data_IF_425031141646
#
_entry.id   IF_425031141646
#
_cell.length_a   1.000
_cell.length_b   1.000
_cell.length_c   1.000
_cell.angle_alpha   90.00
_cell.angle_beta   90.00
_cell.angle_gamma   90.00
#
_symmetry.space_group_name_H-M   'P 1'
#
loop_
_entity.id
_entity.type
_entity.pdbx_description
1 polymer ?
#
# COMPACT_ATOMS: atom_id res chain seq x y z
N UNK A 1 -14.93 -34.61 -52.62
CA UNK A 1 -14.25 -33.89 -51.53
C UNK A 1 -14.81 -32.85 -50.76
N UNK A 2 -15.54 -32.87 -49.75
CA UNK A 2 -16.39 -32.44 -49.25
C UNK A 2 -15.31 -31.18 -47.87
N UNK A 3 -15.03 -30.38 -48.43
CA UNK A 3 -14.31 -29.20 -47.46
C UNK A 3 -14.85 -28.49 -46.49
N UNK A 4 -14.81 -29.12 -45.13
CA UNK A 4 -15.07 -28.52 -43.66
C UNK A 4 -14.34 -27.52 -43.33
N UNK A 5 -14.44 -25.94 -43.42
CA UNK A 5 -14.67 -24.97 -42.79
C UNK A 5 -14.48 -24.82 -41.61
N UNK A 6 -13.27 -25.03 -40.81
CA UNK A 6 -13.22 -24.67 -39.52
C UNK A 6 -13.18 -23.57 -38.94
N UNK A 7 -14.58 -23.16 -38.84
CA UNK A 7 -14.37 -21.65 -37.90
C UNK A 7 -13.94 -21.56 -36.73
N UNK A 8 -12.11 -20.89 -36.66
CA UNK A 8 -11.90 -20.65 -35.86
C UNK A 8 -12.28 -19.40 -34.99
N UNK A 9 -13.06 -20.02 -33.76
CA UNK A 9 -13.56 -18.38 -33.18
C UNK A 9 -12.48 -17.79 -32.23
N UNK A 10 -11.63 -16.61 -33.09
CA UNK A 10 -10.61 -16.09 -32.29
C UNK A 10 -11.33 -15.44 -30.98
N UNK A 11 -11.52 -15.93 -29.47
CA UNK A 11 -11.95 -15.09 -28.48
C UNK A 11 -10.97 -14.01 -28.10
N UNK A 12 -10.69 -13.01 -28.95
CA UNK A 12 -10.19 -12.01 -28.34
C UNK A 12 -10.65 -11.14 -26.97
N UNK A 13 -10.14 -11.86 -25.50
CA UNK A 13 -10.18 -11.50 -24.39
C UNK A 13 -9.47 -9.86 -24.69
N UNK A 14 -10.36 -8.70 -24.74
CA UNK A 14 -10.15 -7.77 -24.87
C UNK A 14 -9.70 -7.46 -23.34
N UNK A 15 -8.47 -7.13 -22.96
CA UNK A 15 -8.33 -6.51 -21.95
C UNK A 15 -9.15 -5.73 -20.96
N UNK A 16 -10.11 -6.00 -20.50
CA UNK A 16 -11.09 -4.99 -19.87
C UNK A 16 -9.90 -3.72 -19.28
N UNK A 17 -10.57 -2.78 -19.79
CA UNK A 17 -9.89 -1.47 -19.80
C UNK A 17 -10.41 -1.08 -18.50
N UNK A 18 -9.12 -0.32 -17.49
CA UNK A 18 -9.61 0.55 -16.73
C UNK A 18 -11.29 1.09 -16.89
N UNK A 19 -12.78 0.63 -15.84
CA UNK A 19 -12.63 1.49 -14.64
C UNK A 19 -13.66 0.81 -14.17
N UNK A 20 -12.93 0.61 -12.54
CA UNK A 20 -13.66 0.74 -11.44
C UNK A 20 -13.89 1.95 -10.90
N UNK A 21 -14.76 2.73 -11.52
CA UNK A 21 -15.51 4.26 -11.39
C UNK A 21 -14.53 4.93 -10.98
N UNK A 22 -14.07 5.48 -12.13
CA UNK A 22 -13.47 6.99 -11.60
C UNK A 22 -14.69 7.66 -10.74
N UNK A 23 -14.40 7.94 -9.51
CA UNK A 23 -15.04 8.83 -8.92
C UNK A 23 -14.99 9.95 -9.19
N UNK A 24 -15.78 11.13 -8.77
CA UNK A 24 -15.16 12.54 -8.86
C UNK A 24 -14.02 12.47 -8.72
N UNK A 25 -13.06 13.12 -9.77
CA UNK A 25 -11.72 13.37 -9.01
C UNK A 25 -11.36 13.76 -8.12
N UNK A 26 -10.62 13.40 -7.50
CA UNK A 26 -10.70 13.47 -5.95
C UNK A 26 -10.22 14.63 -5.61
N UNK A 27 -10.72 15.56 -4.94
CA UNK A 27 -10.32 17.24 -4.46
C UNK A 27 -9.06 17.23 -3.86
N UNK A 28 -8.17 17.97 -3.84
CA UNK A 28 -6.79 18.25 -3.45
C UNK A 28 -7.24 18.47 -1.89
N UNK A 29 -6.86 17.40 -0.97
CA UNK A 29 -6.93 18.30 0.86
C UNK A 29 -7.51 19.07 1.41
N UNK A 30 -8.13 19.41 1.38
CA UNK A 30 -8.96 20.80 2.43
C UNK A 30 -8.00 20.92 4.07
N UNK A 31 -7.49 21.94 4.63
CA UNK A 31 -7.14 22.21 5.29
C UNK A 31 -8.21 21.65 6.95
N UNK A 32 -9.58 22.01 6.35
CA UNK A 32 -10.43 21.45 7.79
C UNK A 32 -10.62 19.62 8.17
N UNK A 33 -10.00 19.03 6.43
CA UNK A 33 -10.01 17.51 6.90
C UNK A 33 -9.68 17.21 8.01
N UNK A 34 -9.97 16.20 8.71
CA UNK A 34 -9.83 15.44 9.81
C UNK A 34 -8.87 14.46 9.46
N UNK A 35 -7.90 14.45 10.45
CA UNK A 35 -6.50 13.62 9.90
C UNK A 35 -6.12 12.13 10.66
N UNK A 36 -5.64 11.27 9.72
CA UNK A 36 -5.67 9.96 10.65
C UNK A 36 -4.07 9.96 11.52
N UNK A 37 -3.85 9.55 12.83
CA UNK A 37 -3.23 10.17 13.66
C UNK A 37 -2.02 9.03 14.56
N UNK A 38 -0.81 9.07 14.86
CA UNK A 38 -0.93 7.97 15.00
C UNK A 38 -1.24 7.73 16.38
N UNK A 39 -1.84 8.14 17.16
CA UNK A 39 -2.33 7.99 18.09
C UNK A 39 -3.98 7.49 18.37
N UNK A 40 -4.81 7.26 16.56
CA UNK A 40 -5.60 6.43 16.70
C UNK A 40 -5.10 5.01 16.62
N UNK A 41 -4.07 4.47 16.78
CA UNK A 41 -3.98 3.28 17.14
C UNK A 41 -2.67 2.86 18.04
N UNK A 42 -2.68 1.76 18.43
CA UNK A 42 -2.03 0.69 19.41
C UNK A 42 -1.49 -0.22 19.36
N UNK A 43 -0.30 -0.54 19.87
CA UNK A 43 0.34 -1.84 19.62
C UNK A 43 -0.49 -2.92 20.19
N UNK A 44 -0.13 -4.16 20.19
CA UNK A 44 -0.26 -5.43 20.49
C UNK A 44 -1.93 -5.45 20.29
N UNK A 45 -2.70 -4.80 19.54
CA UNK A 45 -3.96 -5.44 18.79
C UNK A 45 -4.02 -6.80 19.40
N UNK A 46 -5.65 -7.54 19.76
CA UNK A 46 -5.78 -8.34 19.06
C UNK A 46 -6.65 -8.50 17.95
N UNK A 47 -6.45 -9.87 17.29
CA UNK A 47 -7.65 -9.91 16.06
C UNK A 47 -9.09 -9.34 15.54
N UNK A 48 -10.07 -9.34 17.18
CA UNK A 48 -11.15 -8.74 17.14
C UNK A 48 -11.09 -7.45 16.47
N UNK A 49 -9.97 -6.74 17.92
CA UNK A 49 -9.81 -5.49 18.25
C UNK A 49 -9.47 -4.81 17.01
N UNK A 50 -8.30 -5.29 15.97
CA UNK A 50 -7.81 -4.39 15.31
C UNK A 50 -9.26 -4.72 14.15
N UNK A 51 -9.73 -5.64 14.13
CA UNK A 51 -11.02 -5.54 12.72
C UNK A 51 -11.73 -4.36 13.07
N UNK A 52 -12.27 -4.57 14.62
CA UNK A 52 -13.14 -3.34 14.98
C UNK A 52 -12.75 -2.06 14.85
N UNK A 53 -11.44 -1.72 14.95
CA UNK A 53 -10.83 -0.20 14.51
C UNK A 53 -10.86 -0.10 13.11
N UNK A 54 -10.54 -0.91 12.37
CA UNK A 54 -10.42 -1.05 10.83
C UNK A 54 -11.87 -0.74 10.51
N UNK A 55 -13.25 -1.05 11.24
CA UNK A 55 -14.38 -0.47 10.84
C UNK A 55 -14.20 0.80 10.94
N UNK A 56 -14.36 0.98 12.01
CA UNK A 56 -14.28 2.79 12.77
C UNK A 56 -13.64 3.34 12.01
N UNK A 57 -12.25 3.10 11.95
CA UNK A 57 -11.55 4.58 10.64
C UNK A 57 -12.29 4.13 9.66
N UNK A 58 -12.86 3.38 8.80
CA UNK A 58 -12.85 3.10 7.62
C UNK A 58 -14.26 3.91 7.64
N UNK A 59 -15.18 3.81 8.76
CA UNK A 59 -16.47 5.07 8.79
C UNK A 59 -16.26 6.05 9.19
N UNK A 60 -14.65 6.58 9.70
CA UNK A 60 -14.79 7.73 10.73
C UNK A 60 -14.50 8.80 9.21
N UNK A 61 -14.88 10.20 9.32
CA UNK A 61 -14.25 10.77 7.83
C UNK A 61 -13.22 11.62 8.26
N UNK A 62 -11.57 10.77 9.31
CA UNK A 62 -10.68 11.18 9.08
C UNK A 62 -9.41 10.37 8.01
N UNK A 63 -9.10 11.42 7.36
CA UNK A 63 -8.28 10.95 6.28
C UNK A 63 -6.72 10.87 6.08
N UNK A 64 -5.70 10.13 5.46
CA UNK A 64 -4.26 10.18 5.52
C UNK A 64 -4.31 11.94 5.20
N UNK A 65 -3.26 12.25 5.71
CA UNK A 65 -2.31 13.87 5.19
C UNK A 65 -1.63 13.85 4.69
N UNK A 66 -1.57 14.74 3.51
CA UNK A 66 -1.15 14.99 1.98
C UNK A 66 -1.67 13.93 1.05
N UNK A 67 -2.85 13.50 1.49
CA UNK A 67 -3.10 12.23 0.36
C UNK A 67 -3.33 12.20 -0.82
N UNK A 68 -3.38 11.54 -1.67
CA UNK A 68 -2.96 11.59 -3.06
C UNK A 68 -4.56 12.49 -3.54
N UNK A 69 -4.89 13.26 -4.59
CA UNK A 69 -5.56 13.86 -5.02
C UNK A 69 -5.05 14.28 -6.66
N UNK A 70 -6.52 14.45 -7.51
CA UNK A 70 -6.38 14.58 -8.74
C UNK A 70 -5.94 16.42 -9.05
N UNK A 71 -4.63 16.83 -9.68
CA UNK A 71 -5.02 17.55 -10.23
C UNK A 71 -4.75 18.07 -11.74
N UNK A 72 -5.61 18.72 -11.80
CA UNK A 72 -6.27 19.34 -13.29
C UNK A 72 -5.20 19.61 -14.14
N UNK A 73 -4.43 20.24 -14.00
CA UNK A 73 -3.15 21.32 -14.18
C UNK A 73 -2.11 20.10 -15.09
N UNK A 74 -2.04 19.54 -14.36
CA UNK A 74 -0.57 17.82 -14.44
C UNK A 74 -1.77 16.77 -14.88
N UNK A 75 -3.40 16.86 -14.87
CA UNK A 75 -4.22 15.64 -15.70
C UNK A 75 -3.52 14.36 -14.76
N UNK A 76 -3.36 14.32 -13.75
CA UNK A 76 -2.92 12.98 -13.20
C UNK A 76 -2.97 13.21 -11.74
N UNK A 77 -3.06 11.86 -10.68
CA UNK A 77 -3.33 12.12 -9.83
C UNK A 77 -1.70 12.47 -9.52
N UNK A 78 -1.27 13.41 -7.82
CA UNK A 78 -0.56 13.66 -7.73
C UNK A 78 -0.15 13.47 -6.07
N UNK A 79 0.67 13.06 -5.22
CA UNK A 79 0.98 13.37 -3.97
C UNK A 79 1.93 14.37 -3.70
N UNK A 80 1.75 14.81 -2.79
CA UNK A 80 2.49 16.11 -1.75
C UNK A 80 3.51 15.55 -1.67
N UNK A 81 4.64 16.08 -1.45
CA UNK A 81 6.24 15.13 -0.59
C UNK A 81 5.82 16.00 0.28
N UNK A 82 7.29 14.88 0.84
CA UNK A 82 7.07 15.68 3.03
C UNK A 82 8.82 16.34 2.40
N UNK A 83 9.07 16.84 1.36
CA UNK A 83 10.36 17.59 0.99
C UNK A 83 10.12 18.63 0.38
N UNK A 84 11.39 19.67 -0.06
CA UNK A 84 10.72 21.08 -0.93
C UNK A 84 11.30 20.38 -2.19
N UNK A 85 9.53 20.39 -3.07
CA UNK A 85 9.96 19.15 -4.62
C UNK A 85 8.48 19.66 -5.12
N UNK A 86 8.23 19.46 -6.19
CA UNK A 86 6.64 19.42 -7.12
C UNK A 86 5.91 18.02 -6.23
N UNK A 87 4.71 18.27 -6.76
CA UNK A 87 3.99 16.72 -5.96
C UNK A 87 4.23 16.07 -7.54
N UNK A 88 4.26 14.79 -6.55
CA UNK A 88 5.00 13.35 -7.23
C UNK A 88 3.57 12.89 -8.12
N UNK A 89 3.56 12.54 -9.69
CA UNK A 89 2.73 12.52 -10.44
C UNK A 89 2.80 10.98 -9.92
N UNK A 90 1.66 10.11 -10.06
CA UNK A 90 1.67 8.75 -10.02
C UNK A 90 0.22 8.03 -10.61
N UNK A 91 0.94 7.01 -11.90
CA UNK A 91 0.34 6.84 -12.97
C UNK A 91 -0.88 5.75 -12.27
N UNK A 92 -1.32 5.36 -13.73
CA UNK A 92 -2.26 3.90 -13.75
C UNK A 92 -1.88 2.40 -13.29
N UNK A 93 -0.33 2.41 -13.25
CA UNK A 93 0.74 1.51 -13.10
C UNK A 93 0.62 1.10 -11.56
N UNK A 94 0.92 2.25 -10.75
CA UNK A 94 0.73 2.08 -8.87
C UNK A 94 -0.52 1.89 -8.54
N UNK A 95 -1.57 2.43 -9.33
CA UNK A 95 -2.89 2.33 -8.45
C UNK A 95 -3.37 0.93 -8.88
N UNK A 96 -3.33 0.44 -9.70
CA UNK A 96 -3.22 -1.06 -10.28
C UNK A 96 -2.90 -1.75 -9.94
N UNK A 97 -1.49 -1.54 -9.60
CA UNK A 97 -0.99 -2.80 -8.62
C UNK A 97 -0.88 -2.73 -6.71
N UNK A 98 -1.48 -1.46 -6.72
CA UNK A 98 -2.35 -1.84 -5.02
C UNK A 98 -3.09 -2.18 -5.15
N UNK A 99 -4.09 -1.90 -5.84
CA UNK A 99 -5.45 -2.70 -6.30
C UNK A 99 -5.35 -4.07 -5.94
N UNK A 100 -4.52 -4.24 -6.81
CA UNK A 100 -4.32 -5.96 -7.16
C UNK A 100 -3.45 -6.79 -5.66
N UNK A 101 -2.41 -5.81 -4.96
CA UNK A 101 -1.84 -6.46 -3.99
C UNK A 101 -2.69 -6.67 -2.92
N UNK A 102 -3.73 -5.22 -2.67
CA UNK A 102 -4.51 -5.37 -1.14
C UNK A 102 -5.47 -6.57 -1.51
N UNK A 103 -6.20 -6.96 -3.23
CA UNK A 103 -7.11 -8.28 -3.43
C UNK A 103 -6.54 -9.23 -2.81
N UNK A 104 -5.23 -9.48 -3.32
CA UNK A 104 -4.77 -10.90 -3.02
C UNK A 104 -4.37 -10.91 -1.94
N UNK A 105 -3.82 -10.07 -1.00
CA UNK A 105 -3.74 -9.62 0.15
C UNK A 105 -4.70 -10.32 0.95
N UNK A 106 -5.88 -9.66 1.07
CA UNK A 106 -7.21 -10.03 1.34
C UNK A 106 -7.67 -11.22 1.26
N UNK A 107 -7.80 -11.84 0.30
CA UNK A 107 -7.90 -12.95 -0.61
C UNK A 107 -6.82 -14.37 -0.25
N UNK A 108 -5.68 -14.09 -0.07
CA UNK A 108 -4.92 -14.91 1.16
C UNK A 108 -5.20 -15.07 2.83
N UNK A 109 -5.63 -14.05 2.73
CA UNK A 109 -5.04 -14.11 4.89
C UNK A 109 -4.15 -13.60 5.26
N UNK A 110 -3.32 -12.87 4.12
CA UNK A 110 -2.31 -12.01 4.34
C UNK A 110 -1.97 -10.80 5.12
N UNK A 111 -3.57 -10.54 4.80
CA UNK A 111 -3.91 -8.80 5.32
C UNK A 111 -5.73 -9.49 5.91
N UNK A 112 -5.87 -8.54 7.02
CA UNK A 112 -7.64 -8.66 7.54
C UNK A 112 -8.06 -7.35 7.35
N UNK A 113 -7.68 -6.53 7.02
CA UNK A 113 -7.49 -5.23 7.18
C UNK A 113 -6.92 -4.55 6.27
N UNK A 114 -7.30 -2.92 6.41
CA UNK A 114 -6.37 -1.90 5.13
C UNK A 114 -6.09 -0.66 5.84
N UNK A 115 -5.28 -0.55 6.34
CA UNK A 115 -5.00 0.45 7.23
C UNK A 115 -3.46 0.31 7.83
N UNK A 116 -3.15 1.37 8.67
CA UNK A 116 -1.59 1.56 8.87
C UNK A 116 -1.23 -0.34 9.90
N UNK A 117 -1.71 -0.58 10.54
CA UNK A 117 -1.88 -1.85 11.99
C UNK A 117 -1.79 -3.21 11.16
N UNK A 118 -2.36 -2.71 9.61
CA UNK A 118 -2.18 -4.02 9.12
C UNK A 118 -2.31 -3.60 7.30
N UNK A 119 -1.15 -4.10 6.64
CA UNK A 119 -1.21 -3.59 5.54
C UNK A 119 -0.72 -1.72 5.42
N UNK A 120 -1.06 -1.08 5.64
CA UNK A 120 -1.40 0.32 5.15
C UNK A 120 0.00 1.20 5.14
N UNK A 121 1.18 0.22 5.90
CA UNK A 121 2.35 1.04 5.56
C UNK A 121 3.31 0.00 4.45
N UNK A 122 3.92 0.97 3.76
CA UNK A 122 4.81 0.57 2.66
C UNK A 122 6.44 0.85 2.33
N UNK A 123 7.17 0.26 1.80
CA UNK A 123 8.59 0.21 1.45
C UNK A 123 8.62 0.04 0.27
N UNK A 124 10.16 0.73 -0.78
CA UNK A 124 10.47 0.09 -1.41
C UNK A 124 11.49 -0.64 -1.96
N UNK A 125 11.30 -1.79 -2.21
CA UNK A 125 12.40 -2.57 -2.39
C UNK A 125 12.62 -2.32 -4.28
N UNK A 126 13.96 -2.02 -4.52
CA UNK A 126 14.61 -1.39 -6.05
C UNK A 126 15.59 -2.60 -6.09
N UNK A 127 16.07 -3.30 -7.04
CA UNK A 127 16.96 -3.70 -7.35
C UNK A 127 17.99 -3.47 -7.35
N UNK A 128 19.44 -3.88 -6.84
CA UNK A 128 20.54 -3.34 -6.55
C UNK A 128 21.33 -2.91 -7.61
N UNK A 129 21.08 -3.72 -9.13
CA UNK A 129 21.99 -2.84 -10.03
C UNK A 129 21.10 -1.92 -10.86
N UNK A 130 19.80 -1.99 -10.89
CA UNK A 130 18.55 -0.73 -11.11
C UNK A 130 19.15 0.52 -10.24
N UNK A 131 19.04 0.62 -8.85
CA UNK A 131 19.54 1.53 -8.51
C UNK A 131 20.75 2.29 -8.79
N UNK A 132 21.70 1.60 -8.51
CA UNK A 132 23.12 2.24 -9.50
C UNK A 132 23.29 2.41 -10.54
N UNK A 133 22.55 1.73 -11.33
CA UNK A 133 21.98 2.50 -12.84
C UNK A 133 21.65 3.53 -12.94
N UNK A 134 20.36 3.92 -12.11
CA UNK A 134 19.32 4.94 -12.56
C UNK A 134 19.10 5.81 -11.48
N UNK A 135 18.85 5.14 -10.42
CA UNK A 135 18.23 6.27 -8.80
C UNK A 135 19.22 7.09 -7.98
N UNK A 136 20.50 6.36 -7.66
CA UNK A 136 21.70 7.04 -6.74
C UNK A 136 21.91 8.33 -7.42
N UNK A 137 21.34 8.22 -8.37
CA UNK A 137 22.09 9.71 -9.28
C UNK A 137 21.36 10.92 -9.26
N UNK A 138 20.32 10.56 -8.60
CA UNK A 138 18.81 11.49 -8.33
C UNK A 138 19.47 12.67 -7.02
N UNK A 139 19.66 14.11 -7.63
CA UNK A 139 20.04 14.42 -6.02
C UNK A 139 18.61 14.90 -5.52
N UNK A 140 18.77 15.92 -3.95
CA UNK A 140 17.17 15.82 -3.67
C UNK A 140 16.45 16.81 -3.81
N UNK A 141 16.90 17.62 -4.78
CA UNK A 141 16.42 18.94 -5.52
C UNK A 141 15.43 18.21 -6.39
N UNK A 142 16.10 16.93 -6.98
CA UNK A 142 15.22 15.80 -8.13
C UNK A 142 14.05 14.97 -7.41
N UNK A 143 14.14 15.07 -6.25
CA UNK A 143 13.76 13.86 -5.46
C UNK A 143 12.39 13.19 -6.12
N UNK A 144 11.18 14.58 -6.70
CA UNK A 144 9.77 14.29 -6.88
C UNK A 144 9.88 13.26 -8.54
N UNK A 145 10.88 13.76 -9.26
CA UNK A 145 11.19 13.07 -10.73
C UNK A 145 11.97 11.32 -10.01
N UNK A 146 12.77 11.34 -9.00
CA UNK A 146 13.39 10.10 -8.55
C UNK A 146 11.71 9.26 -8.31
N UNK A 147 11.14 9.84 -7.33
CA UNK A 147 9.47 9.02 -6.98
C UNK A 147 8.94 8.67 -8.01
N UNK A 148 8.72 9.55 -8.82
CA UNK A 148 7.65 9.74 -10.64
C UNK A 148 8.50 8.47 -10.99
N UNK A 149 9.55 8.16 -11.43
CA UNK A 149 10.19 6.88 -11.93
C UNK A 149 10.22 5.68 -10.78
N UNK A 150 10.68 5.73 -9.94
CA UNK A 150 10.26 4.48 -9.19
C UNK A 150 8.90 4.06 -9.16
N UNK A 151 7.65 4.63 -9.00
CA UNK A 151 6.68 4.50 -8.90
C UNK A 151 5.76 3.76 -10.14
N UNK A 152 6.47 4.29 -10.92
CA UNK A 152 6.04 3.79 -12.26
C UNK A 152 6.83 2.68 -13.22
N UNK A 153 8.31 2.04 -12.51
CA UNK A 153 9.21 0.97 -12.78
C UNK A 153 8.27 -0.30 -12.31
N UNK A 154 8.45 -1.17 -13.57
CA UNK A 154 7.74 -2.65 -12.61
C UNK A 154 8.88 -3.72 -12.59
N UNK A 155 10.10 -3.07 -12.38
CA UNK A 155 11.09 -3.67 -11.49
C UNK A 155 10.92 -3.36 -10.00
N UNK A 156 10.69 -2.60 -10.14
CA UNK A 156 10.19 -2.03 -8.58
C UNK A 156 9.39 -2.99 -7.91
N UNK A 157 9.60 -3.43 -6.77
CA UNK A 157 8.15 -4.14 -5.95
C UNK A 157 7.83 -3.32 -4.67
N UNK A 158 7.40 -3.12 -4.19
CA UNK A 158 6.23 -2.40 -3.17
C UNK A 158 6.26 -3.53 -2.41
N UNK A 159 7.06 -3.53 -1.16
CA UNK A 159 6.98 -4.29 0.44
C UNK A 159 6.09 -3.71 1.25
N UNK A 160 5.15 -4.43 2.64
CA UNK A 160 4.25 -3.73 3.26
C UNK A 160 4.83 -5.29 3.89
N UNK A 161 3.90 -4.11 5.34
CA UNK A 161 4.21 -4.95 7.17
C UNK A 161 2.78 -5.22 7.03
N UNK A 162 2.22 -6.30 6.95
CA UNK A 162 0.84 -6.74 7.66
C UNK A 162 1.37 -7.56 8.58
N UNK A 163 0.18 -7.04 9.64
CA UNK A 163 0.11 -7.87 11.68
C UNK A 163 1.12 -6.50 11.75
N UNK A 164 1.24 -5.68 11.34
CA UNK A 164 2.45 -4.43 12.09
C UNK A 164 1.83 -4.45 13.25
N UNK A 165 0.67 -3.94 13.91
CA UNK A 165 0.50 -3.75 15.46
C UNK A 165 -0.40 -5.05 15.69
N UNK A 166 0.05 -6.24 15.24
CA UNK A 166 -0.79 -7.22 15.96
C UNK A 166 0.21 -8.16 17.04
N UNK A 167 -0.92 -8.59 17.60
CA UNK A 167 0.04 -9.23 19.23
C UNK A 167 0.02 -10.37 18.34
N UNK A 168 1.30 -10.91 18.35
CA UNK A 168 2.08 -12.51 17.49
C UNK A 168 2.95 -12.87 18.71
N UNK A 169 3.73 -12.44 19.54
CA UNK A 169 4.11 -12.67 20.58
C UNK A 169 3.20 -12.82 22.10
N UNK A 170 4.08 -13.22 23.22
CA UNK A 170 3.61 -13.48 24.43
C UNK A 170 4.85 -13.44 25.61
N UNK A 171 5.26 -12.88 25.86
CA UNK A 171 6.65 -13.11 26.64
C UNK A 171 8.10 -13.24 25.64
N UNK A 172 7.81 -12.89 24.38
CA UNK A 172 8.44 -12.86 23.36
C UNK A 172 8.62 -14.15 22.86
N UNK A 173 7.99 -15.11 22.90
CA UNK A 173 7.26 -16.38 22.00
C UNK A 173 6.36 -16.21 21.30
N UNK A 174 6.22 -16.76 20.24
CA UNK A 174 5.18 -16.59 18.84
C UNK A 174 3.74 -17.36 19.98
N UNK A 175 2.78 -16.68 19.94
CA UNK A 175 1.70 -17.52 20.52
C UNK A 175 1.23 -18.56 19.61
N UNK A 176 0.80 -19.73 20.43
CA UNK A 176 0.41 -20.96 19.91
C UNK A 176 -1.07 -20.73 19.59
N UNK A 177 -1.26 -20.07 18.26
CA UNK A 177 -2.53 -19.80 17.94
C UNK A 177 -2.54 -20.00 16.50
N UNK A 178 -3.10 -21.16 15.93
CA UNK A 178 -3.17 -21.65 14.03
C UNK A 178 -2.95 -20.09 13.60
N UNK A 179 -3.95 -19.26 13.26
CA UNK A 179 -4.21 -18.46 12.84
C UNK A 179 -3.21 -16.69 13.27
N UNK A 180 -2.99 -16.78 14.57
CA UNK A 180 -1.62 -15.85 14.59
C UNK A 180 -0.71 -16.72 14.33
N UNK A 181 -0.06 -17.38 13.71
CA UNK A 181 1.34 -18.39 13.99
C UNK A 181 1.63 -17.95 12.08
N UNK A 182 -0.30 -18.24 11.62
CA UNK A 182 0.15 -17.77 10.06
C UNK A 182 0.55 -16.29 9.74
N UNK A 183 -0.68 -15.65 10.70
CA UNK A 183 0.01 -13.52 10.39
C UNK A 183 1.31 -13.67 10.74
N UNK A 184 2.32 -14.14 11.82
CA UNK A 184 2.99 -14.06 12.35
C UNK A 184 4.21 -14.16 10.60
N UNK A 185 4.10 -15.56 10.43
CA UNK A 185 4.93 -16.09 9.41
C UNK A 185 4.75 -15.49 7.46
N UNK A 186 3.74 -14.37 7.54
CA UNK A 186 3.17 -13.80 6.67
C UNK A 186 3.20 -12.49 6.44
N UNK A 187 3.63 -11.82 7.70
CA UNK A 187 3.81 -10.58 8.21
C UNK A 187 4.80 -9.45 7.07
N UNK A 188 5.40 -9.76 6.53
CA UNK A 188 6.00 -9.39 5.24
C UNK A 188 5.52 -9.92 3.94
N UNK A 189 5.05 -8.97 2.83
CA UNK A 189 4.92 -9.04 1.92
C UNK A 189 5.34 -8.49 0.75
N UNK A 190 5.85 -8.59 -0.41
CA UNK A 190 6.51 -7.54 -1.01
C UNK A 190 5.66 -7.77 -2.98
N UNK A 191 5.09 -7.29 -3.99
CA UNK A 191 4.92 -6.86 -5.14
C UNK A 191 5.44 -6.20 -6.06
N UNK A 192 5.46 -6.36 -7.17
CA UNK A 192 5.83 -5.60 -8.29
C UNK A 192 5.03 -4.21 -9.01
N UNK A 193 5.36 -3.41 -9.11
CA UNK A 193 4.44 -2.23 -9.51
C UNK A 193 4.21 -2.52 -10.99
N UNK A 194 3.36 -3.92 -11.06
CA UNK A 194 2.74 -4.05 -12.56
C UNK A 194 1.60 -5.11 -12.33
N UNK A 195 0.51 -4.99 -12.72
CA UNK A 195 -0.72 -5.63 -12.46
C UNK A 195 -0.89 -6.79 -14.00
N UNK A 196 -1.18 -7.99 -13.67
CA UNK A 196 -1.52 -8.49 -12.20
C UNK A 196 0.04 -8.96 -11.57
N UNK A 197 0.33 -8.80 -10.20
CA UNK A 197 1.31 -8.94 -9.92
C UNK A 197 1.49 -10.25 -8.33
N UNK A 198 2.29 -11.39 -8.35
CA UNK A 198 2.26 -11.87 -7.21
C UNK A 198 2.50 -11.51 -6.07
N UNK A 199 2.15 -11.91 -5.03
CA UNK A 199 2.72 -11.43 -3.67
C UNK A 199 3.99 -12.65 -3.52
N UNK A 200 4.74 -12.21 -2.84
CA UNK A 200 5.87 -12.78 -2.44
C UNK A 200 5.58 -13.12 -0.46
N UNK A 201 5.54 -13.71 -0.09
CA UNK A 201 6.45 -13.41 1.32
C UNK A 201 7.45 -13.69 1.82
N UNK A 202 8.49 -12.75 2.47
CA UNK A 202 9.12 -12.79 2.90
C UNK A 202 9.24 -12.81 4.61
N UNK A 203 10.63 -13.46 5.48
CA UNK A 203 10.92 -13.61 6.61
C UNK A 203 11.97 -13.69 6.65
N UNK A 204 12.00 -13.29 8.18
CA UNK A 204 13.11 -13.05 9.14
C UNK A 204 12.96 -14.16 10.29
N UNK A 205 13.33 -15.12 10.18
CA UNK A 205 13.51 -16.36 11.56
C UNK A 205 14.24 -15.63 12.59
N UNK A 206 15.23 -14.77 12.60
CA UNK A 206 15.99 -14.69 13.39
C UNK A 206 14.95 -13.22 13.93
N UNK A 207 14.47 -12.87 13.76
CA UNK A 207 13.50 -11.58 14.15
C UNK A 207 12.41 -12.46 15.15
N UNK A 208 12.25 -11.83 16.42
CA UNK A 208 11.14 -12.37 16.72
C UNK A 208 9.73 -12.36 16.32
N UNK A 209 9.63 -11.08 15.82
CA UNK A 209 8.19 -10.68 15.33
C UNK A 209 8.46 -10.84 14.13
N UNK A 210 8.73 -11.93 13.31
CA UNK A 210 9.27 -11.95 11.37
C UNK A 210 9.93 -10.68 10.84
N UNK A 211 10.06 -9.48 11.30
CA UNK A 211 10.11 -8.59 11.03
C UNK A 211 11.30 -8.58 9.76
N UNK A 212 11.35 -8.14 8.67
CA UNK A 212 12.50 -7.99 7.55
C UNK A 212 12.24 -6.35 7.61
N UNK A 213 13.88 -5.82 7.64
CA UNK A 213 14.56 -4.77 7.22
C UNK A 213 15.32 -4.80 6.12
N UNK A 214 15.81 -5.84 5.73
CA UNK A 214 16.76 -5.76 4.52
C UNK A 214 16.18 -7.11 3.66
N UNK A 215 16.88 -7.16 2.14
CA UNK A 215 16.34 -8.27 1.25
C UNK A 215 17.84 -8.32 0.20
N UNK A 216 18.10 -9.41 0.46
CA UNK A 216 19.29 -9.46 -0.81
C UNK A 216 18.95 -9.33 -1.81
N UNK A 217 19.98 -8.84 -2.38
CA UNK A 217 19.62 -8.06 -3.88
C UNK A 217 19.12 -7.09 -4.46
N UNK A 218 18.46 -5.86 -3.27
CA UNK A 218 17.40 -5.21 -3.33
C UNK A 218 18.46 -3.63 -2.46
N UNK A 219 18.04 -2.78 -3.39
CA UNK A 219 17.93 -1.20 -2.44
C UNK A 219 16.77 -1.39 -1.55
N UNK A 220 16.97 -0.84 -0.33
CA UNK A 220 16.00 -0.83 1.08
C UNK A 220 15.13 0.56 0.60
N UNK A 221 14.28 1.02 0.24
CA UNK A 221 14.04 2.47 0.30
C UNK A 221 13.00 2.60 1.19
N UNK A 222 13.32 3.29 2.58
CA UNK A 222 12.28 3.23 3.58
C UNK A 222 11.32 4.07 3.73
N UNK A 223 11.53 5.40 2.81
CA UNK A 223 10.80 5.94 2.48
C UNK A 223 9.32 6.01 1.47
N UNK A 224 8.75 4.74 1.56
CA UNK A 224 7.76 4.66 0.50
C UNK A 224 6.77 5.62 0.65
N UNK A 225 5.38 5.01 0.93
CA UNK A 225 3.62 5.46 1.35
C UNK A 225 3.33 4.83 2.12
N UNK A 226 2.59 5.35 2.53
CA UNK A 226 1.02 5.24 3.58
C UNK A 226 -0.12 4.79 2.80
N UNK A 227 -1.13 4.23 3.18
CA UNK A 227 -2.10 4.10 2.48
C UNK A 227 -3.42 3.57 3.73
N UNK A 228 -4.28 3.85 3.46
CA UNK A 228 -5.35 3.33 4.52
C UNK A 228 -6.84 3.29 3.79
N UNK A 229 -7.74 2.58 4.01
CA UNK A 229 -9.17 1.88 3.34
C UNK A 229 -9.41 3.78 4.32
N UNK A 230 -10.41 3.63 3.65
CA UNK A 230 -11.57 5.25 3.77
C UNK A 230 -12.69 5.19 2.88
N UNK A 231 -13.79 5.60 3.42
CA UNK A 231 -14.97 5.70 2.40
C UNK A 231 -15.38 6.43 1.93
N UNK A 232 -14.55 7.14 1.90
CA UNK A 232 -14.11 8.43 0.40
C UNK A 232 -12.89 8.66 -0.02
N UNK A 233 -12.33 7.17 0.22
CA UNK A 233 -11.32 7.46 -0.64
C UNK A 233 -11.10 7.61 -1.72
N UNK A 234 -9.52 8.16 -2.85
CA UNK A 234 -9.30 8.49 -4.13
C UNK A 234 -9.47 7.29 -4.94
N UNK A 235 -8.92 6.11 -3.89
CA UNK A 235 -8.85 4.89 -4.97
C UNK A 235 -10.11 3.76 -4.67
N UNK A 236 -10.26 2.56 -5.20
CA UNK A 236 -10.87 1.24 -4.80
C UNK A 236 -10.35 0.04 -5.27
N UNK A 237 -11.05 -0.87 -4.32
CA UNK A 237 -10.76 -1.86 -4.33
C UNK A 237 -11.66 -3.01 -3.93
N UNK A 238 -11.95 -4.23 -4.31
CA UNK A 238 -12.77 -5.45 -4.55
C UNK A 238 -12.64 -6.35 -3.05
N UNK A 239 -13.22 -6.57 -2.23
CA UNK A 239 -13.55 -7.23 -1.37
C UNK A 239 -14.92 -8.62 -0.59
N UNK A 240 -15.07 -9.76 -0.68
CA UNK A 240 -15.92 -10.30 -1.03
C UNK A 240 -17.16 -9.77 -1.73
N UNK A 241 -17.04 -9.35 -2.72
CA UNK A 241 -18.18 -8.73 -3.44
C UNK A 241 -18.54 -7.30 -3.10
N UNK A 242 -17.47 -6.40 -2.41
CA UNK A 242 -17.79 -5.37 -1.66
C UNK A 242 -16.84 -4.69 -2.20
N UNK A 243 -16.99 -3.14 -3.05
CA UNK A 243 -16.21 -2.11 -2.97
C UNK A 243 -15.57 -1.53 -1.67
N UNK A 244 -14.37 -1.65 -1.74
CA UNK A 244 -14.18 -0.36 -0.86
C UNK A 244 -13.11 0.75 -1.45
N UNK A 245 -12.47 1.72 -0.55
CA UNK A 245 -12.42 2.86 -0.92
C UNK A 245 -11.00 2.83 -0.13
N UNK A 246 -9.98 3.72 -0.73
CA UNK A 246 -8.38 4.06 -0.11
C UNK A 246 -7.85 5.50 -0.54
N UNK A 247 -6.86 5.95 0.25
CA UNK A 247 -6.42 6.96 -0.01
C UNK A 247 -4.50 6.55 0.01
N UNK A 248 -3.85 7.37 -0.45
CA UNK A 248 -2.37 7.15 -0.34
C UNK A 248 -1.26 7.98 -0.06
N UNK A 249 -0.66 8.37 0.79
CA UNK A 249 0.28 9.41 1.17
C UNK A 249 2.16 8.84 1.10
N UNK A 250 2.54 10.16 0.93
CA UNK A 250 3.93 10.02 0.69
C UNK A 250 4.72 10.41 2.45
N UNK A 251 3.43 10.96 3.65
CA UNK A 251 3.82 10.93 4.86
C UNK A 251 3.62 9.68 5.65
N UNK A 252 3.95 9.63 6.46
CA UNK A 252 3.77 9.00 7.99
C UNK A 252 2.70 9.41 8.56
N UNK A 253 1.89 8.67 9.22
CA UNK A 253 1.19 9.09 9.86
C UNK A 253 1.72 10.58 11.19
N UNK A 254 1.34 11.65 10.85
CA UNK A 254 1.45 13.10 12.24
C UNK A 254 1.08 12.37 13.59
N UNK A 255 1.84 12.78 14.46
CA UNK A 255 1.58 13.13 15.74
C UNK A 255 0.32 13.83 16.08
N UNK A 256 -0.87 13.26 17.32
CA UNK A 256 -2.05 14.67 17.10
C UNK A 256 -0.99 15.62 18.30
N UNK A 257 -1.32 16.39 17.65
CA UNK A 257 -1.11 18.13 18.29
C UNK A 257 -1.77 18.24 19.89
N UNK A 258 -3.04 17.57 19.56
CA UNK A 258 -3.61 17.47 21.11
C UNK A 258 -3.42 16.82 22.01
N UNK A 259 -2.54 15.84 21.64
CA UNK A 259 -2.07 15.07 22.35
C UNK A 259 -1.02 14.53 23.39
N UNK A 260 0.17 16.03 23.15
CA UNK A 260 0.93 16.42 23.81
C UNK A 260 2.07 15.38 24.12
N UNK A 261 2.97 15.48 23.04
CA UNK A 261 3.79 14.94 23.00
C UNK A 261 4.48 14.28 23.70
N UNK A 262 3.31 12.89 23.69
CA UNK A 262 3.85 11.59 24.37
C UNK A 262 4.44 10.74 23.67
N UNK A 263 6.12 10.25 23.92
CA UNK A 263 6.72 8.84 22.80
C UNK A 263 5.50 7.83 22.91
N UNK A 264 5.94 7.48 21.47
CA UNK A 264 4.99 6.08 20.70
C UNK A 264 5.82 5.08 20.61
#
# INVERSE_FOLDING_TARGET
MKKDICLLFTLFLTAAAWPAAAAAPCPPPDASEAKIYQSDFKWNYTLPEMKARFEEMYASPKRLDKRAYWDAAAKSYVLPPSYDGAPVKIGPELAGALRSHIEQALKLGYADAVFFPDMGHSHLLVPDALWKAKYDKYEPAQYSEMYEAMLADPAVHIFYHTAEQLKTLEGGQPINDEQLLFRRANRNIAGAIKPPSELRVLQNPESAANTVSDVPGYRWWGAGFNFSAQKDGCFAYEHKGRTYRFDISLHDLPPDPSAGGGDW
#
